data_IF_553372253009
#
_entry.id   IF_553372253009
#
_cell.length_a   1.000
_cell.length_b   1.000
_cell.length_c   1.000
_cell.angle_alpha   90.00
_cell.angle_beta   90.00
_cell.angle_gamma   90.00
#
_symmetry.space_group_name_H-M   'P 1'
#
loop_
_entity.id
_entity.type
_entity.pdbx_description
1 polymer ?
#
# COMPACT_ATOMS: atom_id res chain seq x y z
N UNK A 1 10.12 8.03 -15.73
CA UNK A 1 9.41 7.94 -14.30
C UNK A 1 8.00 6.74 -14.54
N UNK A 2 7.96 5.57 -13.88
CA UNK A 2 7.01 4.99 -14.03
C UNK A 2 6.01 5.45 -13.01
N UNK A 3 4.43 5.39 -13.42
CA UNK A 3 3.79 6.00 -12.20
C UNK A 3 3.29 4.95 -11.41
N UNK A 4 2.78 5.20 -10.41
CA UNK A 4 2.19 4.00 -9.93
C UNK A 4 1.07 3.31 -9.96
N UNK A 5 0.76 2.54 -10.01
CA UNK A 5 -0.95 1.95 -10.24
C UNK A 5 -1.47 2.02 -9.12
N UNK A 6 -0.86 0.91 -8.35
CA UNK A 6 -1.40 0.38 -7.21
C UNK A 6 0.00 0.15 -6.69
N UNK A 7 -1.30 -0.11 -4.71
CA UNK A 7 -0.11 -0.33 -3.96
C UNK A 7 -0.99 -1.11 -2.98
N UNK A 8 -0.13 -1.96 -2.12
CA UNK A 8 -0.10 -2.74 -1.36
C UNK A 8 0.50 -1.84 -0.34
N UNK A 9 -0.19 -2.28 0.96
CA UNK A 9 0.21 -1.80 2.42
C UNK A 9 -0.17 -2.80 3.29
N UNK A 10 0.88 -2.85 3.80
CA UNK A 10 0.89 -3.85 4.90
C UNK A 10 0.77 -3.25 6.89
N UNK A 11 0.20 -3.18 7.29
CA UNK A 11 -0.14 -2.29 8.43
C UNK A 11 0.70 -3.17 9.97
N UNK A 12 1.74 -2.79 9.89
CA UNK A 12 2.48 -3.73 11.33
C UNK A 12 2.31 -2.66 12.57
N UNK A 13 2.68 -3.39 13.72
CA UNK A 13 2.51 -2.45 15.34
C UNK A 13 3.04 -0.88 14.83
N UNK A 14 4.59 -1.09 14.36
CA UNK A 14 4.93 0.55 14.30
C UNK A 14 5.35 0.65 12.95
N UNK A 15 5.75 -0.26 11.86
CA UNK A 15 6.39 0.24 10.84
C UNK A 15 5.00 -0.41 9.77
N UNK A 16 5.23 0.03 8.61
CA UNK A 16 4.36 -0.22 7.88
C UNK A 16 5.11 -0.80 6.34
N UNK A 17 4.96 -1.23 5.36
CA UNK A 17 5.42 -1.95 4.47
C UNK A 17 4.74 -1.37 3.13
N UNK A 18 5.50 -0.95 2.25
CA UNK A 18 4.61 -0.50 1.04
C UNK A 18 5.25 -1.04 0.10
N UNK A 19 4.66 -1.71 -0.92
CA UNK A 19 4.41 -2.47 -2.53
C UNK A 19 3.72 -1.56 -3.23
N UNK A 20 4.67 -0.90 -4.10
CA UNK A 20 3.70 -0.11 -5.09
C UNK A 20 4.10 -0.12 -6.35
N UNK A 21 3.25 -1.21 -7.16
CA UNK A 21 3.78 -1.27 -8.80
C UNK A 21 2.85 -0.17 -9.88
N UNK A 22 3.26 -0.62 -10.79
CA UNK A 22 3.15 0.60 -12.08
C UNK A 22 1.53 -0.87 -12.72
N UNK A 23 0.97 -0.05 -13.62
CA UNK A 23 0.06 -0.70 -14.76
C UNK A 23 0.34 -2.14 -14.64
N UNK A 24 1.82 -2.15 -15.28
CA UNK A 24 2.42 -3.59 -16.14
C UNK A 24 2.43 -4.37 -14.65
N UNK A 25 2.20 -4.47 -13.38
CA UNK A 25 2.57 -4.86 -12.11
C UNK A 25 4.03 -5.19 -12.33
N UNK A 26 4.87 -4.12 -12.14
CA UNK A 26 6.27 -3.98 -12.01
C UNK A 26 6.71 -3.34 -10.79
N UNK A 27 7.15 -3.56 -10.03
CA UNK A 27 7.63 -2.93 -8.48
C UNK A 27 8.47 -1.60 -9.25
N UNK A 28 7.88 -0.79 -8.69
CA UNK A 28 7.93 0.76 -8.44
C UNK A 28 8.88 1.40 -6.93
N UNK A 29 8.22 0.91 -5.94
CA UNK A 29 8.52 1.03 -4.97
C UNK A 29 8.29 0.61 -3.67
N UNK A 30 9.37 -0.04 -3.12
CA UNK A 30 9.45 -0.70 -2.14
C UNK A 30 9.85 -0.54 -1.04
N UNK A 31 9.45 0.17 0.18
CA UNK A 31 9.68 1.02 1.34
C UNK A 31 8.80 0.31 2.44
N UNK A 32 9.34 0.94 3.61
CA UNK A 32 9.12 1.10 4.83
C UNK A 32 8.92 2.19 5.49
N UNK A 33 7.77 2.29 6.18
CA UNK A 33 7.65 3.70 6.37
C UNK A 33 7.31 3.78 8.18
N UNK A 34 7.59 4.30 8.84
CA UNK A 34 7.09 4.95 10.66
C UNK A 34 5.66 5.16 10.19
N UNK A 35 4.84 5.41 11.20
CA UNK A 35 3.90 5.27 11.57
C UNK A 35 3.58 7.22 10.78
N UNK A 36 4.63 7.70 11.77
CA UNK A 36 4.44 9.25 11.11
C UNK A 36 4.54 9.53 9.82
N UNK A 37 5.31 8.29 9.44
CA UNK A 37 5.02 9.21 7.73
C UNK A 37 4.35 8.73 6.51
N UNK A 38 3.57 7.69 6.95
CA UNK A 38 2.51 7.23 6.01
C UNK A 38 2.18 8.09 5.31
N UNK A 39 1.11 9.25 6.33
CA UNK A 39 0.13 9.98 5.68
C UNK A 39 1.06 10.77 4.35
N UNK A 40 2.51 11.30 4.73
CA UNK A 40 3.28 12.35 4.18
C UNK A 40 3.39 11.55 2.64
N UNK A 41 3.75 10.29 2.84
CA UNK A 41 3.66 9.96 1.79
C UNK A 41 2.59 9.76 0.92
N UNK A 42 1.70 8.98 1.16
CA UNK A 42 0.32 9.41 0.10
C UNK A 42 0.51 10.40 -0.42
N UNK A 43 -0.03 11.52 0.36
CA UNK A 43 -0.42 12.87 0.13
C UNK A 43 0.77 13.27 -1.18
N UNK A 44 1.97 12.65 -1.18
CA UNK A 44 3.01 13.32 -2.09
C UNK A 44 2.61 12.39 -3.41
N UNK A 45 1.86 10.94 -3.75
CA UNK A 45 1.57 10.40 -4.51
C UNK A 45 -0.04 11.54 -5.34
N UNK A 46 -0.29 10.55 -6.72
CA UNK A 46 -0.64 11.11 -7.58
C UNK A 46 -2.17 9.73 -6.70
N UNK A 47 -3.13 10.01 -6.95
CA UNK A 47 -4.30 9.09 -6.68
C UNK A 47 -4.05 8.05 -7.22
N UNK A 48 -4.50 6.81 -6.59
CA UNK A 48 -3.91 5.35 -6.91
C UNK A 48 -4.85 4.36 -5.76
N UNK A 49 -4.96 2.98 -6.25
CA UNK A 49 -5.54 2.22 -5.75
C UNK A 49 -4.41 1.71 -4.57
N UNK A 50 -5.02 1.44 -3.35
CA UNK A 50 -4.41 1.16 -2.33
C UNK A 50 -5.23 0.22 -1.66
N UNK A 51 -4.67 -1.10 -1.50
CA UNK A 51 -4.94 -2.27 -1.08
C UNK A 51 -4.50 -2.55 0.59
N UNK A 52 -5.66 -2.33 1.29
CA UNK A 52 -5.35 -2.55 3.01
C UNK A 52 -5.50 -4.02 3.65
N UNK A 53 -4.46 -4.50 4.17
CA UNK A 53 -4.76 -5.69 4.96
C UNK A 53 -5.74 -5.60 5.68
N UNK A 54 -6.94 -6.28 6.17
CA UNK A 54 -8.50 -5.85 6.80
C UNK A 54 -7.59 -6.53 7.86
N UNK A 55 -7.37 -5.28 9.05
CA UNK A 55 -6.83 -5.60 10.60
C UNK A 55 -7.84 -4.53 11.49
N UNK A 56 -7.52 -4.90 12.77
CA UNK A 56 -7.97 -3.72 13.91
C UNK A 56 -7.64 -2.38 13.53
N UNK A 57 -6.73 -2.25 12.81
CA UNK A 57 -5.93 -0.55 12.54
C UNK A 57 -6.72 -0.19 10.97
N UNK A 58 -7.04 -0.85 10.07
CA UNK A 58 -7.34 -1.03 8.84
C UNK A 58 -8.10 0.37 8.66
N UNK A 59 -9.44 0.61 9.37
CA UNK A 59 -10.35 1.01 9.04
C UNK A 59 -10.03 2.85 9.74
N UNK A 60 -8.87 2.96 10.32
CA UNK A 60 -9.09 3.90 10.49
C UNK A 60 -7.84 4.68 9.44
N UNK A 61 -6.60 3.84 8.77
CA UNK A 61 -6.02 3.78 7.63
C UNK A 61 -6.56 4.04 6.55
N UNK A 62 -7.96 3.24 6.30
CA UNK A 62 -8.72 3.70 4.93
C UNK A 62 -9.22 5.17 4.49
N UNK A 63 -9.57 5.40 5.66
CA UNK A 63 -10.64 6.47 6.15
C UNK A 63 -9.40 8.09 5.61
N UNK A 64 -8.22 7.53 6.61
CA UNK A 64 -7.51 8.82 6.44
C UNK A 64 -6.93 8.65 4.81
N UNK A 65 -6.60 7.57 4.08
CA UNK A 65 -6.11 7.48 2.92
C UNK A 65 -7.28 8.13 2.07
N UNK A 66 -8.18 7.57 2.21
CA UNK A 66 -9.64 8.00 1.41
C UNK A 66 -9.67 9.63 1.39
N UNK A 67 -9.43 10.13 2.36
CA UNK A 67 -9.39 11.52 3.02
C UNK A 67 -8.41 11.86 1.69
N UNK A 68 -7.14 11.85 1.82
CA UNK A 68 -6.19 11.80 0.76
C UNK A 68 -6.51 11.62 -0.64
N UNK A 69 -7.61 11.13 -1.27
CA UNK A 69 -8.07 11.27 -3.02
C UNK A 69 -7.69 10.19 -3.19
N UNK A 70 -7.43 8.65 -2.32
CA UNK A 70 -7.41 7.60 -2.96
C UNK A 70 -8.10 6.58 -2.91
N UNK A 71 -8.01 5.36 -4.37
CA UNK A 71 -8.94 4.62 -4.04
C UNK A 71 -9.03 3.35 -3.23
N UNK A 72 -9.35 3.11 -1.76
CA UNK A 72 -8.62 2.49 -0.61
C UNK A 72 -9.80 1.20 -0.62
N UNK A 73 -9.20 0.23 -0.40
CA UNK A 73 -9.82 -1.25 -0.38
C UNK A 73 -9.38 -1.96 0.93
N UNK A 74 -10.06 -2.81 1.62
CA UNK A 74 -9.91 -3.74 2.71
C UNK A 74 -9.42 -5.08 1.89
N UNK A 75 -8.70 -5.96 1.90
CA UNK A 75 -8.79 -6.91 1.53
C UNK A 75 -8.42 -7.88 2.83
N UNK A 76 -8.62 -9.08 2.76
CA UNK A 76 -8.17 -10.27 3.19
C UNK A 76 -6.70 -10.27 3.35
N UNK A 77 -5.99 -10.99 4.19
CA UNK A 77 -4.66 -11.01 4.20
C UNK A 77 -4.41 -12.15 3.31
N UNK A 78 -5.41 -12.68 2.89
CA UNK A 78 -5.00 -13.76 1.73
C UNK A 78 -4.59 -13.82 0.15
N UNK A 79 -5.33 -12.65 0.38
CA UNK A 79 -5.43 -11.61 -0.60
C UNK A 79 -4.37 -10.47 -1.13
N UNK A 80 -4.03 -9.87 -0.05
CA UNK A 80 -2.81 -8.99 0.08
C UNK A 80 -1.44 -9.97 -0.13
N UNK A 81 -0.96 -11.02 0.73
CA UNK A 81 -0.27 -11.07 0.80
C UNK A 81 0.87 -12.05 -0.18
N UNK A 82 0.10 -13.07 -1.09
CA UNK A 82 0.35 -13.37 -2.34
C UNK A 82 0.79 -12.48 -3.34
N UNK A 83 0.26 -11.38 -3.54
CA UNK A 83 1.17 -9.94 -4.07
C UNK A 83 2.05 -9.95 -3.77
N UNK A 84 2.59 -9.38 -2.14
CA UNK A 84 3.85 -9.22 -1.83
C UNK A 84 4.82 -10.60 -2.08
N UNK A 85 3.94 -11.60 -1.68
CA UNK A 85 5.19 -12.85 -2.02
C UNK A 85 6.03 -12.80 -3.60
N UNK A 86 4.75 -12.30 -3.94
CA UNK A 86 5.22 -12.53 -5.53
C UNK A 86 6.15 -11.96 -5.75
N UNK A 87 6.80 -10.69 -5.38
CA UNK A 87 7.73 -9.81 -5.38
C UNK A 87 9.28 -10.63 -5.26
N UNK A 88 8.63 -11.51 -4.16
CA UNK A 88 10.20 -12.32 -3.46
C UNK A 88 10.49 -13.30 -4.76
N UNK A 89 9.23 -13.91 -5.37
CA UNK A 89 9.89 -15.11 -5.71
C UNK A 89 10.32 -14.74 -7.45
N UNK A 90 10.15 -13.70 -7.63
CA UNK A 90 10.66 -13.30 -8.78
C UNK A 90 12.18 -13.28 -9.57
N UNK A 91 12.92 -13.69 -7.84
CA UNK A 91 14.16 -13.46 -8.09
C UNK A 91 14.84 -14.66 -8.91
#
# INVERSE_FOLDING_TARGET
>A
MRAIATIGLDIAKSVFQVHAVDAAGEVVVRRKLTRGRVLAFFESLPRCLVGIEACSYSHFWARELTALGHDVRLLPAQYVKPYLKRQKNDA
#
